data_IF_186774849044
#
_entry.id   IF_186774849044
#
_cell.length_a   1.000
_cell.length_b   1.000
_cell.length_c   1.000
_cell.angle_alpha   90.00
_cell.angle_beta   90.00
_cell.angle_gamma   90.00
#
_symmetry.space_group_name_H-M   'P 1'
#
loop_
_entity.id
_entity.type
_entity.pdbx_description
1 polymer ?
#
# COMPACT_ATOMS: atom_id res chain seq x y z
N UNK A 1 13.93 26.79 8.20
CA UNK A 1 12.91 27.47 8.38
C UNK A 1 12.08 27.19 7.12
N UNK A 2 12.49 28.28 5.96
CA UNK A 2 11.61 27.87 4.93
C UNK A 2 11.15 26.70 4.03
N UNK A 3 12.91 26.32 4.30
CA UNK A 3 12.95 24.61 3.46
C UNK A 3 12.43 23.41 4.35
N UNK A 4 12.29 23.59 5.52
CA UNK A 4 11.63 22.67 6.78
C UNK A 4 10.21 22.72 6.33
N UNK A 5 9.35 23.40 6.27
CA UNK A 5 8.41 24.00 5.49
C UNK A 5 7.60 23.12 4.31
N UNK A 6 8.43 23.53 3.26
CA UNK A 6 8.47 22.68 2.21
C UNK A 6 8.46 21.33 2.17
N UNK A 7 9.29 20.60 3.17
CA UNK A 7 10.03 19.11 3.57
C UNK A 7 8.83 18.80 4.07
N UNK A 8 7.71 19.21 5.44
CA UNK A 8 6.60 19.25 6.29
C UNK A 8 5.55 19.03 5.05
N UNK A 9 4.81 19.97 4.31
CA UNK A 9 3.80 19.78 3.13
C UNK A 9 4.55 18.65 1.78
N UNK A 10 5.58 18.74 1.64
CA UNK A 10 5.67 17.42 1.01
C UNK A 10 5.05 15.88 1.25
N UNK A 11 5.53 15.24 2.61
CA UNK A 11 5.52 14.74 3.52
C UNK A 11 4.12 14.26 3.49
N UNK A 12 3.61 15.12 4.22
CA UNK A 12 2.36 15.35 4.53
C UNK A 12 1.31 14.80 2.96
N UNK A 13 1.90 15.65 2.08
CA UNK A 13 0.88 15.29 0.72
C UNK A 13 1.12 13.73 -0.05
N UNK A 14 2.74 13.50 0.64
CA UNK A 14 3.05 12.00 0.02
C UNK A 14 2.26 10.97 1.22
N UNK A 15 1.64 11.17 2.14
CA UNK A 15 0.73 10.25 3.11
C UNK A 15 -0.41 10.20 2.66
N UNK A 16 -0.82 11.68 2.18
CA UNK A 16 -2.23 11.67 2.13
C UNK A 16 -2.57 10.96 0.71
N UNK A 17 -1.71 10.99 -0.48
CA UNK A 17 -1.78 10.37 -2.04
C UNK A 17 -1.64 8.74 -1.28
N UNK A 18 -0.68 8.16 -0.56
CA UNK A 18 -0.31 7.21 -0.41
C UNK A 18 -1.52 6.47 0.37
N UNK A 19 -2.67 7.39 1.53
CA UNK A 19 -3.83 7.02 1.89
C UNK A 19 -4.78 6.52 1.05
N UNK A 20 -5.00 7.91 0.32
CA UNK A 20 -6.00 7.60 -1.12
C UNK A 20 -5.85 6.27 -1.62
N UNK A 21 -4.72 6.23 -2.26
CA UNK A 21 -4.26 5.02 -2.93
C UNK A 21 -4.43 3.96 -2.19
N UNK A 22 -4.56 3.49 -0.67
CA UNK A 22 -4.71 2.09 -0.34
C UNK A 22 -6.71 2.46 -0.02
N UNK A 23 -7.46 3.42 -0.05
CA UNK A 23 -8.74 3.23 -0.06
C UNK A 23 -9.13 3.18 -1.08
N UNK A 24 -8.84 3.63 -2.36
CA UNK A 24 -9.15 3.28 -3.65
C UNK A 24 -8.65 1.83 -4.01
N UNK A 25 -8.14 1.44 -3.45
CA UNK A 25 -7.12 -0.33 -3.79
C UNK A 25 -8.24 -1.37 -3.07
N UNK A 26 -8.75 -0.43 -1.85
CA UNK A 26 -9.22 -1.81 -1.15
C UNK A 26 -11.14 -1.37 -1.50
N UNK A 27 -11.13 -0.30 -1.75
CA UNK A 27 -12.83 -0.11 -2.77
C UNK A 27 -12.84 -1.26 -3.66
N UNK A 28 -12.03 -1.25 -4.79
CA UNK A 28 -11.87 -2.06 -5.94
C UNK A 28 -11.92 -3.70 -5.44
N UNK A 29 -11.13 -4.42 -4.13
CA UNK A 29 -11.68 -5.32 -3.58
C UNK A 29 -13.21 -5.44 -2.87
N UNK A 30 -13.74 -4.61 -2.04
CA UNK A 30 -14.72 -4.64 -1.84
C UNK A 30 -15.73 -4.91 -2.75
N UNK A 31 -15.93 -4.18 -4.30
CA UNK A 31 -16.99 -4.18 -5.00
C UNK A 31 -16.54 -5.47 -5.73
N UNK A 32 -15.83 -6.51 -5.48
CA UNK A 32 -15.69 -7.65 -5.72
C UNK A 32 -14.85 -7.60 -7.26
N UNK A 33 -14.71 -6.44 -7.68
CA UNK A 33 -13.94 -6.40 -9.42
C UNK A 33 -12.76 -6.99 -9.49
N UNK A 34 -11.70 -6.48 -7.94
CA UNK A 34 -10.41 -7.68 -8.13
C UNK A 34 -10.60 -8.68 -6.85
N UNK A 35 -10.39 -9.89 -6.94
CA UNK A 35 -10.58 -11.03 -6.10
C UNK A 35 -9.18 -10.68 -4.86
N UNK A 36 -9.09 -11.02 -3.71
CA UNK A 36 -8.69 -10.60 -2.74
C UNK A 36 -7.39 -11.36 -3.40
N UNK A 37 -7.64 -13.13 -4.05
CA UNK A 37 -6.37 -13.00 -4.62
C UNK A 37 -5.48 -12.65 -5.20
N UNK A 38 -6.16 -12.02 -6.40
CA UNK A 38 -5.84 -11.12 -7.38
C UNK A 38 -4.74 -9.97 -7.09
N UNK A 39 -5.32 -9.40 -5.95
CA UNK A 39 -4.95 -8.57 -5.13
C UNK A 39 -4.10 -8.52 -4.33
N UNK A 40 -3.76 -10.28 -3.90
CA UNK A 40 -2.59 -10.49 -2.66
C UNK A 40 -1.31 -10.56 -4.11
N UNK A 41 -1.62 -11.29 -4.81
CA UNK A 41 -0.58 -11.58 -6.26
C UNK A 41 -0.03 -10.57 -6.88
N UNK A 42 -0.76 -9.36 -6.81
CA UNK A 42 -0.34 -7.76 -7.43
C UNK A 42 0.17 -7.42 -6.33
N UNK A 43 -0.04 -7.03 -5.11
CA UNK A 43 0.82 -6.90 -3.48
C UNK A 43 2.54 -7.31 -4.08
N UNK A 44 2.30 -8.82 -4.39
CA UNK A 44 3.53 -9.34 -4.11
C UNK A 44 4.76 -9.14 -5.35
N UNK A 45 3.72 -8.79 -6.76
CA UNK A 45 4.31 -8.42 -7.72
C UNK A 45 5.54 -7.23 -7.48
N UNK A 46 4.52 -6.16 -6.57
CA UNK A 46 4.83 -4.83 -6.32
C UNK A 46 5.88 -4.88 -5.65
N UNK A 47 5.84 -5.49 -4.27
CA UNK A 47 6.93 -6.08 -3.33
C UNK A 47 8.21 -6.39 -4.45
N UNK A 48 8.01 -7.55 -4.79
CA UNK A 48 9.01 -8.36 -5.93
C UNK A 48 10.06 -6.93 -6.34
N UNK A 49 9.10 -6.10 -7.63
CA UNK A 49 9.92 -5.09 -7.85
C UNK A 49 10.56 -4.03 -7.34
N UNK A 50 10.25 -4.16 -6.35
CA UNK A 50 10.32 -2.39 -5.03
C UNK A 50 11.39 -3.27 -4.04
N UNK A 51 11.76 -4.52 -3.89
CA UNK A 51 12.72 -4.96 -2.86
C UNK A 51 14.10 -5.00 -3.38
N UNK A 52 14.12 -4.74 -4.56
CA UNK A 52 15.76 -5.02 -5.01
C UNK A 52 16.20 -3.64 -5.24
N UNK A 53 15.72 -2.13 -5.15
CA UNK A 53 15.95 -1.21 -5.23
C UNK A 53 16.87 -0.65 -3.97
N UNK A 54 16.88 0.98 -4.51
CA UNK A 54 17.83 1.87 -3.50
C UNK A 54 16.71 1.65 -2.43
N UNK A 55 16.70 2.20 -0.95
CA UNK A 55 16.48 2.71 0.14
C UNK A 55 15.10 3.13 -0.32
N UNK A 56 14.73 4.01 -0.59
CA UNK A 56 13.14 4.45 -0.83
C UNK A 56 12.61 3.35 -1.34
N UNK A 57 12.93 2.72 -2.73
CA UNK A 57 12.19 1.58 -3.15
C UNK A 57 12.00 0.42 -1.96
N UNK A 58 13.05 0.06 -1.13
CA UNK A 58 12.90 -0.97 0.17
C UNK A 58 11.65 -0.56 1.16
N UNK A 59 11.51 1.22 1.21
CA UNK A 59 10.76 1.38 1.72
C UNK A 59 9.37 0.86 1.08
N UNK A 60 9.38 1.47 0.40
CA UNK A 60 8.25 1.58 -0.69
C UNK A 60 7.57 0.06 -0.48
N UNK A 61 8.48 -1.04 -0.70
CA UNK A 61 8.33 -2.52 -0.72
C UNK A 61 7.70 -3.05 1.13
N UNK A 62 7.88 -2.36 1.93
CA UNK A 62 7.57 -2.63 3.36
C UNK A 62 6.24 -1.90 3.49
N UNK A 63 5.94 -0.38 2.74
CA UNK A 63 4.68 -0.45 3.07
C UNK A 63 3.53 -1.00 2.62
N UNK A 64 3.97 -1.78 0.69
CA UNK A 64 3.39 -2.85 0.46
C UNK A 64 3.25 -3.99 1.00
N UNK A 65 4.09 -4.48 1.66
CA UNK A 65 4.12 -5.43 2.50
C UNK A 65 2.89 -4.95 3.36
N UNK A 66 3.03 -3.88 4.16
CA UNK A 66 1.74 -3.93 5.30
C UNK A 66 -0.02 -4.10 4.31
N UNK A 67 -0.05 -3.88 3.64
CA UNK A 67 -1.37 -4.09 2.96
C UNK A 67 -1.84 -5.49 2.67
N UNK A 68 -0.51 -6.14 1.68
CA UNK A 68 -0.49 -7.40 1.56
C UNK A 68 -1.00 -8.36 3.03
N UNK A 69 -0.47 -8.38 4.41
CA UNK A 69 -0.90 -8.49 5.53
C UNK A 69 -2.09 -8.00 6.03
N UNK A 70 -2.66 -6.74 5.79
CA UNK A 70 -4.04 -6.45 6.04
C UNK A 70 -4.96 -7.18 4.76
N UNK A 71 -4.88 -7.62 3.43
CA UNK A 71 -5.61 -8.08 2.99
C UNK A 71 -5.43 -9.49 2.80
N UNK A 72 -4.46 -10.37 3.45
CA UNK A 72 -4.58 -11.70 4.12
C UNK A 72 -4.98 -11.86 5.18
N UNK A 73 -4.75 -10.58 5.64
CA UNK A 73 -5.96 -10.81 7.04
C UNK A 73 -7.37 -11.11 6.88
N UNK A 74 -7.84 -10.29 6.40
CA UNK A 74 -9.21 -10.64 5.84
C UNK A 74 -9.77 -11.97 5.26
N UNK A 75 -8.97 -12.26 4.26
CA UNK A 75 -9.11 -13.57 4.02
C UNK A 75 -9.55 -15.09 4.95
N UNK A 76 -8.64 -14.91 6.77
CA UNK A 76 -8.92 -15.49 7.41
C UNK A 76 -9.66 -15.12 8.29
N UNK A 77 -10.31 -14.15 8.48
CA UNK A 77 -12.04 -14.08 9.13
C UNK A 77 -12.89 -14.88 8.50
N UNK A 78 -13.49 -16.27 8.70
CA UNK A 78 -14.48 -16.06 8.42
C UNK A 78 -15.52 -16.31 9.71
N UNK A 79 -16.44 -14.91 9.06
CA UNK A 79 -17.71 -14.73 9.50
C UNK A 79 -18.01 -15.79 10.74
N UNK A 80 -18.07 -16.08 11.60
CA UNK A 80 -18.83 -16.46 13.03
C UNK A 80 -19.84 -15.89 13.55
#
# INVERSE_FOLDING_TARGET
MAEENLENEAESSAIAAFTLAQFAFWGLIESGIISTEKASDMLEQGIAAHSKGDLTNRKAAQMLQTILDMVQRDKRSPVN
#
